data_IF_223468882345
#
_entry.id   IF_223468882345
#
_cell.length_a   1.000
_cell.length_b   1.000
_cell.length_c   1.000
_cell.angle_alpha   90.00
_cell.angle_beta   90.00
_cell.angle_gamma   90.00
#
_symmetry.space_group_name_H-M   'P 1'
#
loop_
_entity.id
_entity.type
_entity.pdbx_description
1 polymer ?
#
# COMPACT_ATOMS: atom_id res chain seq x y z
N UNK A 1 18.97 27.59 28.65
CA UNK A 1 18.93 26.48 27.48
C UNK A 1 19.08 25.23 26.92
N UNK A 2 20.71 24.72 27.10
CA UNK A 2 21.11 23.96 26.98
C UNK A 2 20.46 22.55 27.78
N UNK A 3 20.04 22.84 28.91
CA UNK A 3 19.68 21.75 29.75
C UNK A 3 18.41 21.23 29.44
N UNK A 4 17.36 22.43 29.22
CA UNK A 4 15.86 21.71 28.86
C UNK A 4 15.85 20.95 27.49
N UNK A 5 16.72 20.86 26.75
CA UNK A 5 17.06 20.40 25.00
C UNK A 5 17.35 19.08 25.55
N UNK A 6 18.25 19.02 26.78
CA UNK A 6 19.30 17.91 27.01
C UNK A 6 18.33 16.93 27.77
N UNK A 7 16.74 17.18 28.41
CA UNK A 7 16.32 16.47 28.97
C UNK A 7 14.74 15.98 28.56
N UNK A 8 15.07 16.79 27.16
CA UNK A 8 13.21 16.60 26.22
C UNK A 8 14.05 15.10 25.31
N UNK A 9 14.84 15.44 24.99
CA UNK A 9 16.10 14.08 24.51
C UNK A 9 16.35 13.03 25.32
N UNK A 10 16.47 13.28 26.46
CA UNK A 10 16.14 11.56 27.40
C UNK A 10 15.22 11.10 28.10
N UNK A 11 13.58 11.52 27.68
CA UNK A 11 12.68 11.23 28.58
C UNK A 11 11.85 10.58 27.13
N UNK A 12 12.10 10.93 25.97
CA UNK A 12 11.55 10.05 25.44
C UNK A 12 12.32 8.75 24.26
N UNK A 13 12.71 8.00 24.86
CA UNK A 13 13.11 6.67 24.56
C UNK A 13 11.83 5.98 23.28
N UNK A 14 11.80 5.97 21.89
CA UNK A 14 10.59 5.33 21.44
C UNK A 14 10.32 3.78 22.35
N UNK A 15 8.96 3.86 22.18
CA UNK A 15 8.58 2.88 23.51
C UNK A 15 7.38 1.63 22.04
N UNK A 16 7.20 2.06 21.34
CA UNK A 16 7.05 0.96 20.61
C UNK A 16 8.16 0.99 18.91
N UNK A 17 7.81 0.52 17.76
CA UNK A 17 8.21 0.34 16.57
C UNK A 17 7.68 1.25 15.70
N UNK A 18 6.48 1.34 16.17
CA UNK A 18 5.57 2.62 15.51
C UNK A 18 6.38 4.39 15.53
N UNK A 19 6.81 4.21 16.96
CA UNK A 19 7.19 5.62 17.75
C UNK A 19 8.58 5.67 16.85
N UNK A 20 9.28 4.34 16.43
CA UNK A 20 10.73 5.26 16.07
C UNK A 20 10.71 5.43 14.75
N UNK A 21 9.58 4.88 13.58
CA UNK A 21 9.06 5.38 12.82
C UNK A 21 8.64 6.74 12.75
N UNK A 22 8.13 7.15 13.41
CA UNK A 22 7.72 8.65 14.28
C UNK A 22 8.67 9.51 14.11
N UNK A 23 9.84 8.88 15.59
CA UNK A 23 10.60 9.18 15.51
C UNK A 23 12.01 10.00 14.55
N UNK A 24 12.26 8.88 13.41
CA UNK A 24 12.56 9.38 12.39
C UNK A 24 12.38 10.28 11.48
N UNK A 25 11.01 10.18 10.95
CA UNK A 25 9.95 10.94 10.09
C UNK A 25 10.05 12.27 10.41
N UNK A 26 9.78 12.52 11.59
CA UNK A 26 9.96 13.94 12.34
C UNK A 26 11.32 14.52 12.48
N UNK A 27 12.03 13.76 12.19
CA UNK A 27 13.59 14.15 12.58
C UNK A 27 13.77 15.01 10.85
N UNK A 28 13.33 14.46 9.99
CA UNK A 28 13.28 14.80 8.25
C UNK A 28 12.95 16.90 8.36
N UNK A 29 13.55 17.23 7.90
CA UNK A 29 13.15 18.66 7.67
C UNK A 29 12.80 19.18 6.29
N UNK A 30 11.47 20.23 6.27
CA UNK A 30 10.23 20.01 5.48
C UNK A 30 9.51 19.25 5.18
N UNK A 31 9.32 17.73 6.18
CA UNK A 31 8.49 16.51 5.58
C UNK A 31 7.06 17.08 5.83
N UNK A 32 6.32 17.22 5.37
CA UNK A 32 4.79 17.62 5.03
C UNK A 32 4.02 16.12 5.75
N UNK A 33 3.89 16.07 6.93
CA UNK A 33 2.70 15.12 7.65
C UNK A 33 1.27 15.07 7.58
N UNK A 34 0.69 14.52 6.53
CA UNK A 34 -0.64 14.68 6.99
C UNK A 34 -0.99 13.54 7.62
N UNK A 35 -2.28 13.50 8.47
CA UNK A 35 -2.52 12.82 9.12
C UNK A 35 -4.47 12.83 9.27
N UNK A 36 -4.48 11.11 9.05
CA UNK A 36 -6.43 11.25 8.75
C UNK A 36 -7.03 10.55 10.77
N UNK A 37 -7.60 11.43 11.21
CA UNK A 37 -8.34 11.31 12.16
C UNK A 37 -9.51 9.63 12.23
N UNK A 38 -9.67 9.27 13.57
CA UNK A 38 -10.11 8.14 14.05
C UNK A 38 -11.80 8.33 13.41
N UNK A 39 -12.27 9.70 12.53
CA UNK A 39 -13.73 9.24 12.41
C UNK A 39 -13.27 9.69 10.45
N UNK A 40 -12.35 9.91 9.93
CA UNK A 40 -12.06 10.02 8.51
C UNK A 40 -11.82 8.77 8.54
N UNK A 41 -10.79 8.19 9.11
CA UNK A 41 -10.59 6.77 9.01
C UNK A 41 -11.86 5.90 8.75
N UNK A 42 -12.36 5.63 10.02
CA UNK A 42 -14.06 5.27 9.87
C UNK A 42 -15.07 5.19 8.51
N UNK A 43 -15.04 6.57 8.09
CA UNK A 43 -15.74 6.84 7.13
C UNK A 43 -15.06 6.08 6.00
N UNK A 44 -13.64 6.83 5.68
CA UNK A 44 -13.10 5.41 4.56
C UNK A 44 -13.35 3.96 4.53
N UNK A 45 -13.27 3.33 5.74
CA UNK A 45 -13.75 2.44 6.10
C UNK A 45 -14.67 1.42 5.65
N UNK A 46 -16.02 2.69 6.37
CA UNK A 46 -16.92 2.28 5.88
C UNK A 46 -17.51 2.44 4.47
N UNK A 47 -17.19 3.45 3.78
CA UNK A 47 -17.16 3.93 2.05
C UNK A 47 -17.14 2.69 1.07
N UNK A 48 -15.96 1.70 1.61
CA UNK A 48 -15.31 0.82 0.79
C UNK A 48 -16.38 -0.76 1.55
N UNK A 49 -17.07 -0.95 2.75
CA UNK A 49 -16.87 -1.83 3.22
C UNK A 49 -15.69 -2.52 3.81
N UNK A 50 -14.72 -2.25 3.78
CA UNK A 50 -13.43 -2.88 4.62
C UNK A 50 -12.86 -2.36 6.15
N UNK A 51 -11.75 -3.03 6.50
CA UNK A 51 -10.78 -2.50 7.68
C UNK A 51 -9.78 -2.70 7.36
N UNK A 52 -8.53 -1.47 7.42
CA UNK A 52 -7.58 -1.13 7.24
C UNK A 52 -7.24 -2.29 7.91
N UNK A 53 -5.54 -2.97 8.31
CA UNK A 53 -4.84 -3.84 8.58
C UNK A 53 -4.36 -2.80 10.10
N UNK A 54 -4.56 -3.03 10.88
CA UNK A 54 -4.20 -2.40 12.34
C UNK A 54 -2.90 -1.65 12.71
N UNK A 55 -1.97 -2.04 11.89
CA UNK A 55 -0.62 -1.21 11.73
C UNK A 55 -0.37 0.00 10.86
N UNK A 56 -0.83 -0.53 9.20
CA UNK A 56 -1.21 0.69 8.66
C UNK A 56 -2.62 1.82 9.29
N UNK A 57 -3.33 1.30 9.64
CA UNK A 57 -4.49 2.28 10.09
C UNK A 57 -4.07 3.50 11.45
N UNK A 58 -3.42 2.71 12.31
CA UNK A 58 -2.37 3.45 13.14
C UNK A 58 -1.28 4.12 12.61
N UNK A 59 -0.39 4.19 11.55
CA UNK A 59 0.35 4.77 11.20
C UNK A 59 -0.21 6.15 10.13
N UNK A 60 -1.31 5.65 9.72
CA UNK A 60 -2.07 6.76 9.17
C UNK A 60 -2.66 7.99 10.29
N UNK A 61 -2.89 7.19 11.68
CA UNK A 61 -3.38 8.36 12.24
C UNK A 61 -2.82 8.89 13.40
N UNK A 62 -1.51 8.51 13.36
CA UNK A 62 -0.53 8.91 14.52
C UNK A 62 0.89 9.73 13.73
N UNK A 63 1.06 8.97 12.40
CA UNK A 63 2.08 9.63 11.78
C UNK A 63 1.95 10.32 10.21
N UNK A 64 1.07 9.40 9.12
CA UNK A 64 1.11 9.98 7.54
C UNK A 64 0.69 9.04 7.24
N UNK A 65 -0.94 9.84 6.52
CA UNK A 65 -1.36 9.51 5.38
C UNK A 65 -0.38 9.43 3.77
N UNK A 66 0.73 9.96 3.93
CA UNK A 66 0.99 9.72 3.04
C UNK A 66 1.30 10.98 1.84
N UNK A 67 1.50 10.57 0.49
CA UNK A 67 1.16 12.01 -0.23
C UNK A 67 2.41 12.89 -0.77
N UNK A 68 2.05 13.94 -1.48
CA UNK A 68 3.29 15.27 -1.89
C UNK A 68 4.20 15.53 -0.25
N UNK A 69 5.44 14.96 -0.02
CA UNK A 69 6.24 15.70 0.48
C UNK A 69 6.55 13.98 1.38
N UNK A 70 6.03 13.07 1.31
CA UNK A 70 6.76 11.59 2.11
C UNK A 70 7.98 10.87 1.20
N UNK A 71 9.20 11.06 1.60
CA UNK A 71 10.22 10.17 0.92
C UNK A 71 9.87 9.84 -0.55
N UNK A 72 9.04 10.88 -1.39
CA UNK A 72 8.54 10.22 -2.58
C UNK A 72 8.00 9.50 -2.82
N UNK A 73 6.89 8.96 -3.40
CA UNK A 73 6.28 8.13 -4.17
C UNK A 73 5.19 7.14 -2.60
N UNK A 74 5.32 7.64 -1.44
CA UNK A 74 3.59 7.28 -0.65
C UNK A 74 2.78 7.66 -1.24
N UNK A 75 1.77 6.74 -1.50
CA UNK A 75 0.43 7.04 -1.73
C UNK A 75 -0.62 7.93 -0.66
N UNK A 76 -1.10 8.86 -0.85
CA UNK A 76 -2.53 8.62 0.46
C UNK A 76 -3.78 7.90 -0.36
N UNK A 77 -4.69 7.69 0.97
CA UNK A 77 -5.69 6.31 0.82
C UNK A 77 -6.26 7.31 -0.51
N UNK A 78 -6.84 8.46 -0.82
CA UNK A 78 -7.51 9.06 -1.94
C UNK A 78 -6.29 8.70 -3.37
N UNK A 79 -5.29 9.01 -2.74
CA UNK A 79 -3.68 8.71 -4.43
C UNK A 79 -4.17 7.10 -4.19
N UNK A 80 -4.41 6.49 -3.48
CA UNK A 80 -4.80 4.73 -3.57
C UNK A 80 -6.05 4.25 -4.32
N UNK A 81 -7.07 4.79 -4.03
CA UNK A 81 -8.26 5.16 -5.07
C UNK A 81 -8.05 5.15 -5.99
N UNK A 82 -7.68 6.54 -6.51
CA UNK A 82 -7.25 7.31 -8.12
C UNK A 82 -6.53 5.84 -8.59
N UNK A 83 -5.16 5.59 -8.23
CA UNK A 83 -4.55 4.87 -8.62
C UNK A 83 -5.39 3.60 -8.89
N UNK A 84 -6.15 3.07 -8.08
CA UNK A 84 -6.39 1.52 -8.48
C UNK A 84 -7.99 1.93 -9.51
N UNK A 85 -8.41 2.55 -9.30
CA UNK A 85 -9.85 3.38 -10.42
C UNK A 85 -9.13 3.66 -11.63
N UNK A 86 -7.90 4.15 -11.60
CA UNK A 86 -7.64 4.46 -13.40
C UNK A 86 -6.96 3.17 -13.78
N UNK A 87 -6.30 2.09 -13.40
CA UNK A 87 -6.29 1.04 -13.83
C UNK A 87 -7.68 0.04 -14.25
N UNK A 88 -8.31 0.19 -12.97
CA UNK A 88 -9.30 -0.89 -13.14
C UNK A 88 -10.30 -0.31 -14.44
N UNK A 89 -10.30 1.11 -15.08
CA UNK A 89 -10.94 1.51 -15.80
C UNK A 89 -12.25 0.91 -15.80
N UNK A 90 -12.82 2.22 -14.82
CA UNK A 90 -14.25 1.75 -13.84
C UNK A 90 -14.91 0.21 -13.25
N UNK A 91 -13.66 -0.37 -13.25
CA UNK A 91 -14.26 -1.39 -11.80
C UNK A 91 -15.34 -1.07 -10.70
N UNK A 92 -16.03 -1.93 -9.91
CA UNK A 92 -16.71 -1.16 -8.98
C UNK A 92 -15.58 -1.35 -7.57
N UNK A 93 -16.36 -0.72 -6.79
CA UNK A 93 -15.62 -0.46 -5.49
C UNK A 93 -15.60 -1.52 -4.50
N UNK A 94 -16.21 -2.54 -4.82
CA UNK A 94 -16.23 -4.18 -4.56
C UNK A 94 -14.88 -4.49 -4.30
N UNK A 95 -13.97 -4.20 -5.53
CA UNK A 95 -12.91 -4.61 -6.12
C UNK A 95 -11.58 -4.09 -4.25
N UNK A 96 -12.31 -3.43 -3.35
CA UNK A 96 -11.01 -3.29 -2.00
C UNK A 96 -11.36 -4.36 -1.00
N UNK A 97 -12.99 -4.28 -1.11
CA UNK A 97 -13.33 -5.54 -0.02
C UNK A 97 -13.54 -7.35 -0.66
N UNK A 98 -13.67 -7.53 -2.12
CA UNK A 98 -13.05 -8.40 -2.69
C UNK A 98 -11.59 -9.26 -2.14
N UNK A 99 -11.83 -10.62 -1.60
CA UNK A 99 -10.30 -10.97 -1.01
C UNK A 99 -9.41 -11.41 -1.90
N UNK A 100 -8.49 -11.40 -1.73
CA UNK A 100 -6.52 -10.96 -2.45
C UNK A 100 -6.64 -12.61 -2.38
N UNK A 101 -6.39 -12.70 -3.74
CA UNK A 101 -6.65 -14.40 -3.66
C UNK A 101 -5.13 -15.24 -3.78
N UNK A 102 -4.00 -14.71 -3.63
CA UNK A 102 -2.74 -14.83 -3.61
C UNK A 102 -1.66 -15.48 -1.56
N UNK A 103 -1.57 -16.24 -1.79
CA UNK A 103 -0.53 -16.60 -0.21
C UNK A 103 0.87 -17.09 -1.00
N UNK A 104 1.21 -16.95 -1.93
CA UNK A 104 2.38 -16.89 -2.49
C UNK A 104 2.55 -16.29 -3.71
N UNK A 105 3.86 -15.62 -4.49
CA UNK A 105 4.31 -15.12 -5.68
C UNK A 105 3.24 -15.40 -6.76
N UNK A 106 2.33 -14.69 -7.56
CA UNK A 106 1.74 -14.88 -8.85
C UNK A 106 2.16 -14.29 -9.95
N UNK A 107 2.38 -14.64 -11.16
CA UNK A 107 2.51 -13.61 -12.06
C UNK A 107 1.66 -14.50 -13.21
N UNK A 108 0.71 -13.00 -13.04
CA UNK A 108 -0.23 -13.49 -14.77
C UNK A 108 0.30 -13.53 -15.54
N UNK A 109 1.31 -13.28 -16.22
CA UNK A 109 2.36 -13.17 -17.47
C UNK A 109 2.86 -14.97 -17.51
N UNK A 110 2.90 -15.65 -16.39
CA UNK A 110 3.25 -17.41 -16.71
C UNK A 110 1.81 -18.40 -16.50
N UNK A 111 1.25 -17.71 -16.03
CA UNK A 111 -0.63 -18.75 -16.20
C UNK A 111 -1.16 -18.41 -17.60
N UNK A 112 -1.42 -19.61 -18.14
CA UNK A 112 -2.05 -20.25 -19.31
C UNK A 112 -2.99 -19.46 -19.16
N UNK A 113 -3.94 -19.29 -17.96
CA UNK A 113 -5.45 -18.45 -18.01
C UNK A 113 -5.43 -17.60 -19.25
N UNK A 114 -4.07 -16.90 -18.76
CA UNK A 114 -4.46 -15.29 -19.22
C UNK A 114 -4.51 -14.99 -20.64
N UNK A 115 -3.56 -16.51 -21.70
CA UNK A 115 -3.47 -16.58 -22.91
C UNK A 115 -4.49 -17.08 -23.56
N UNK A 116 -5.16 -18.01 -22.55
CA UNK A 116 -6.32 -18.84 -23.43
C UNK A 116 -7.27 -17.41 -23.33
N UNK A 117 -7.81 -16.96 -22.27
CA UNK A 117 -8.42 -15.57 -21.74
C UNK A 117 -8.28 -14.36 -22.93
N UNK A 118 -7.14 -14.24 -23.43
CA UNK A 118 -6.56 -13.32 -24.60
C UNK A 118 -7.44 -13.80 -25.87
N UNK A 119 -6.84 -15.27 -25.77
CA UNK A 119 -7.67 -15.63 -27.35
C UNK A 119 -8.60 -15.91 -27.39
N UNK A 120 -9.76 -15.78 -26.40
CA UNK A 120 -11.19 -15.64 -26.52
C UNK A 120 -11.48 -14.50 -26.77
N UNK A 121 -10.91 -13.18 -26.38
CA UNK A 121 -10.98 -12.46 -26.77
C UNK A 121 -11.08 -11.78 -28.35
N UNK A 122 -9.96 -12.38 -29.09
CA UNK A 122 -9.71 -12.38 -30.38
C UNK A 122 -10.76 -13.03 -31.06
N UNK A 123 -10.71 -14.00 -30.76
CA UNK A 123 -12.17 -14.76 -30.95
C UNK A 123 -13.47 -14.10 -31.24
N UNK A 124 -13.53 -13.03 -30.58
CA UNK A 124 -14.72 -12.57 -29.99
C UNK A 124 -15.60 -12.96 -29.26
N UNK A 125 -15.05 -14.15 -28.49
CA UNK A 125 -15.98 -14.72 -27.56
C UNK A 125 -16.18 -14.10 -26.15
N UNK A 126 -15.42 -13.53 -25.66
CA UNK A 126 -15.47 -12.42 -24.76
C UNK A 126 -15.55 -11.38 -25.04
N UNK A 127 -15.84 -9.65 -24.53
CA UNK A 127 -15.11 -8.64 -24.53
C UNK A 127 -13.89 -8.32 -23.57
N UNK A 128 -13.12 -6.93 -24.46
CA UNK A 128 -11.92 -6.88 -23.89
C UNK A 128 -12.22 -6.44 -22.71
N UNK A 129 -13.30 -5.59 -22.47
CA UNK A 129 -13.46 -4.89 -20.95
C UNK A 129 -14.08 -5.98 -19.83
N UNK A 130 -14.09 -7.01 -20.53
CA UNK A 130 -15.20 -8.39 -19.01
C UNK A 130 -13.28 -9.04 -18.76
N UNK A 131 -12.43 -8.97 -20.22
CA UNK A 131 -11.25 -9.66 -20.10
C UNK A 131 -10.05 -8.87 -18.90
N UNK A 132 -10.47 -7.28 -19.25
CA UNK A 132 -9.45 -6.16 -18.14
C UNK A 132 -9.88 -6.45 -16.80
N UNK A 133 -11.31 -6.37 -16.95
CA UNK A 133 -12.54 -6.39 -15.29
C UNK A 133 -11.37 -7.73 -14.43
N UNK A 134 -11.15 -9.05 -15.05
CA UNK A 134 -11.15 -10.40 -14.67
C UNK A 134 -9.35 -10.07 -14.34
N UNK A 135 -8.96 -9.24 -14.98
CA UNK A 135 -7.40 -9.36 -15.21
C UNK A 135 -7.19 -8.55 -14.07
N UNK A 136 -7.79 -7.31 -13.71
CA UNK A 136 -7.67 -6.39 -12.36
C UNK A 136 -7.94 -7.04 -11.05
N UNK A 137 -9.25 -7.79 -11.27
CA UNK A 137 -9.08 -8.71 -9.81
C UNK A 137 -8.20 -9.90 -9.15
N UNK A 138 -7.23 -9.47 -9.96
CA UNK A 138 -5.94 -10.44 -9.78
C UNK A 138 -4.80 -9.74 -8.32
N UNK A 139 -5.52 -8.12 -8.35
CA UNK A 139 -4.92 -7.22 -7.54
C UNK A 139 -5.74 -6.93 -6.13
N UNK A 140 -7.50 -7.45 -6.46
CA UNK A 140 -8.13 -7.51 -5.52
C UNK A 140 -8.10 -7.39 -4.33
N UNK A 141 -8.59 -6.76 -3.34
CA UNK A 141 -8.37 -7.05 -1.79
C UNK A 141 -6.74 -6.40 -1.64
N UNK A 142 -6.62 -5.38 -2.11
CA UNK A 142 -5.29 -4.69 -2.17
C UNK A 142 -5.14 -2.92 -2.27
N UNK A 143 -4.47 -2.06 -1.63
CA UNK A 143 -3.98 -0.92 -1.75
C UNK A 143 -2.84 -0.70 -2.29
N UNK A 144 -2.68 0.02 -3.47
CA UNK A 144 -0.80 0.55 -3.41
C UNK A 144 -1.02 1.81 -2.66
N UNK A 145 0.10 1.34 -1.57
CA UNK A 145 0.72 2.43 -0.28
C UNK A 145 2.00 2.84 -1.31
N UNK A 146 2.63 2.84 -2.04
CA UNK A 146 3.44 3.55 -2.57
C UNK A 146 4.07 3.24 -4.22
N UNK A 147 4.41 4.18 -4.76
CA UNK A 147 4.52 3.75 -6.41
C UNK A 147 6.34 3.97 -6.14
N UNK A 148 6.90 2.89 -7.07
CA UNK A 148 8.19 2.80 -7.44
C UNK A 148 8.06 3.66 -9.19
N UNK A 149 7.34 4.58 -9.65
CA UNK A 149 7.19 4.61 -10.69
C UNK A 149 7.07 3.78 -12.06
N UNK A 150 6.67 3.91 -12.96
CA UNK A 150 6.80 3.54 -13.90
C UNK A 150 5.86 2.13 -14.03
N UNK A 151 4.69 2.38 -13.09
CA UNK A 151 3.99 1.73 -13.15
C UNK A 151 3.70 0.70 -12.03
N UNK A 152 5.24 0.85 -11.18
CA UNK A 152 5.32 -0.11 -9.91
C UNK A 152 5.07 0.44 -8.96
N UNK A 153 4.23 -1.22 -8.11
CA UNK A 153 3.78 -0.30 -6.98
C UNK A 153 4.36 -1.33 -5.62
N UNK A 154 4.09 -0.80 -4.50
CA UNK A 154 4.15 -1.64 -3.22
C UNK A 154 2.47 -1.36 -2.87
N UNK A 155 2.03 -2.56 -2.29
CA UNK A 155 0.54 -3.09 -2.35
C UNK A 155 0.70 -3.15 -0.59
N UNK A 156 -0.07 -3.21 0.26
CA UNK A 156 -1.04 -3.57 1.26
C UNK A 156 -1.97 -4.42 0.83
N UNK A 157 -2.58 -5.96 1.51
CA UNK A 157 -3.51 -6.75 1.29
C UNK A 157 -4.13 -5.92 2.47
N UNK A 158 -5.63 -5.89 1.91
CA UNK A 158 -6.50 -5.02 2.92
C UNK A 158 -7.49 -6.51 3.40
N UNK A 159 -7.91 -7.44 2.20
CA UNK A 159 -8.70 -8.32 2.25
C UNK A 159 -7.99 -9.63 1.84
N UNK A 160 -8.72 -11.03 2.32
CA UNK A 160 -8.06 -12.28 2.37
C UNK A 160 -7.05 -12.99 3.01
N UNK A 161 -6.89 -13.93 2.70
CA UNK A 161 -5.66 -14.84 3.73
C UNK A 161 -4.24 -14.42 3.95
N UNK A 162 -3.66 -13.25 3.09
CA UNK A 162 -2.18 -12.55 3.03
C UNK A 162 -2.81 -11.19 3.64
N UNK A 163 -4.05 -10.76 4.50
CA UNK A 163 -3.97 -9.65 4.80
C UNK A 163 -2.89 -9.05 5.62
N UNK A 164 -2.78 -7.90 5.78
CA UNK A 164 -1.89 -7.19 6.58
C UNK A 164 -0.23 -7.44 5.54
N UNK A 165 0.13 -8.32 4.97
CA UNK A 165 1.18 -8.18 4.53
C UNK A 165 1.52 -7.15 3.55
N UNK A 166 2.94 -6.96 2.65
CA UNK A 166 3.04 -6.10 2.08
C UNK A 166 3.85 -6.50 0.66
N UNK A 167 3.35 -6.41 -0.58
CA UNK A 167 3.58 -7.17 -2.03
C UNK A 167 3.90 -6.18 -2.89
N UNK A 168 4.63 -6.70 -3.49
CA UNK A 168 5.25 -5.85 -5.26
C UNK A 168 4.04 -6.19 -5.60
N UNK A 169 4.30 -5.37 -6.98
CA UNK A 169 3.10 -5.21 -8.14
C UNK A 169 4.32 -4.68 -8.75
N UNK A 170 5.11 -5.44 -9.83
CA UNK A 170 5.94 -5.30 -10.86
C UNK A 170 5.25 -5.61 -12.47
N UNK A 171 3.79 -5.82 -12.26
CA UNK A 171 2.83 -6.14 -13.63
C UNK A 171 3.24 -5.63 -14.96
N UNK A 172 3.92 -4.00 -14.60
CA UNK A 172 5.04 -3.80 -16.03
C UNK A 172 5.54 -4.48 -16.14
N UNK A 173 6.41 -5.16 -15.91
CA UNK A 173 7.99 -5.90 -15.99
C UNK A 173 7.93 -7.12 -16.42
N UNK A 174 6.57 -7.87 -16.47
CA UNK A 174 6.42 -9.08 -16.17
C UNK A 174 6.50 -9.83 -15.28
N UNK A 175 6.91 -9.39 -14.07
CA UNK A 175 7.51 -10.02 -12.81
C UNK A 175 6.45 -10.25 -11.95
N UNK A 176 5.18 -9.75 -12.44
CA UNK A 176 3.49 -10.20 -11.35
C UNK A 176 3.94 -9.62 -10.05
N UNK A 177 3.13 -10.37 -9.32
CA UNK A 177 2.85 -9.99 -8.12
C UNK A 177 3.96 -11.02 -7.00
N UNK A 178 4.69 -10.61 -5.90
CA UNK A 178 5.54 -10.83 -4.81
C UNK A 178 5.30 -10.35 -3.41
N UNK A 179 5.11 -11.20 -2.27
CA UNK A 179 5.31 -11.01 -1.14
C UNK A 179 6.71 -10.65 -0.90
N UNK A 180 6.28 -9.32 -0.15
CA UNK A 180 7.60 -8.65 -0.07
C UNK A 180 8.06 -8.16 1.32
N UNK A 181 7.37 -7.91 2.26
CA UNK A 181 7.36 -8.14 3.99
C UNK A 181 5.81 -8.88 4.82
N UNK A 182 6.52 -9.37 5.92
CA UNK A 182 4.83 -9.63 6.61
C UNK A 182 3.89 -8.80 6.95
N UNK A 183 4.37 -7.25 7.43
CA UNK A 183 4.04 -6.53 7.83
C UNK A 183 3.89 -5.36 7.38
N UNK A 184 2.97 -3.89 7.57
CA UNK A 184 3.69 -2.82 7.35
C UNK A 184 5.00 -2.16 7.87
N UNK A 185 4.90 -2.62 9.20
CA UNK A 185 5.75 -1.39 10.15
C UNK A 185 7.08 -2.23 9.87
N UNK A 186 7.56 -3.68 9.32
CA UNK A 186 8.58 -4.04 9.00
C UNK A 186 9.10 -3.35 7.52
N UNK A 187 8.27 -3.77 6.99
CA UNK A 187 8.06 -2.62 5.58
C UNK A 187 8.87 -1.52 5.83
N UNK A 188 8.09 -0.40 6.31
CA UNK A 188 8.68 0.95 6.44
C UNK A 188 10.05 1.22 7.33
N UNK A 189 10.07 0.26 8.47
CA UNK A 189 11.33 0.34 8.86
C UNK A 189 12.66 -0.20 8.25
N UNK A 190 12.49 -0.99 7.29
CA UNK A 190 13.47 -1.51 6.21
C UNK A 190 13.62 -0.28 5.11
N UNK A 191 12.34 -0.25 4.92
CA UNK A 191 12.31 1.60 3.92
C UNK A 191 13.22 2.51 4.27
N UNK A 192 12.80 2.99 5.25
CA UNK A 192 13.67 3.92 6.08
C UNK A 192 15.52 3.62 6.15
N UNK A 193 15.38 2.44 6.91
CA UNK A 193 16.77 1.84 6.50
C UNK A 193 17.72 1.73 5.62
N UNK A 194 17.05 1.09 4.61
CA UNK A 194 17.63 1.13 3.13
C UNK A 194 17.92 3.22 2.56
N UNK A 195 17.01 4.10 3.02
CA UNK A 195 17.52 4.97 2.64
C UNK A 195 18.32 5.33 3.49
N UNK A 196 19.07 4.82 4.25
CA UNK A 196 20.11 5.53 5.80
C UNK A 196 19.35 6.58 6.67
N UNK A 197 17.99 6.30 6.90
CA UNK A 197 17.32 6.84 7.59
C UNK A 197 17.12 6.24 9.17
N UNK A 198 17.83 6.47 10.24
CA UNK A 198 17.52 5.70 11.44
C UNK A 198 17.76 6.35 12.42
N UNK A 199 16.97 6.05 13.58
CA UNK A 199 17.06 6.79 14.94
C UNK A 199 18.63 7.16 15.63
N UNK A 200 19.03 8.51 16.03
CA UNK A 200 20.18 8.72 16.38
C UNK A 200 20.66 7.98 17.60
#
# INVERSE_FOLDING_TARGET
>A
MKIVKNITNKLFKPKTRLDKVANILNSIKNLDLNVLDTDELSKFEQSFGITLPEDYRNYINKISNGGDGLLYGFLTLEESIEVTRRFGKGLPDDIFSTEFPHVSSYNPAEDSYWEELSDQVSRKEISYEDYISEYRYVNAGTLPIFSGGCGTFVRLVITGPSRGQIWGDDEHNDNGYVPVEKDFITWIEKFLQRRGLKNS
#
